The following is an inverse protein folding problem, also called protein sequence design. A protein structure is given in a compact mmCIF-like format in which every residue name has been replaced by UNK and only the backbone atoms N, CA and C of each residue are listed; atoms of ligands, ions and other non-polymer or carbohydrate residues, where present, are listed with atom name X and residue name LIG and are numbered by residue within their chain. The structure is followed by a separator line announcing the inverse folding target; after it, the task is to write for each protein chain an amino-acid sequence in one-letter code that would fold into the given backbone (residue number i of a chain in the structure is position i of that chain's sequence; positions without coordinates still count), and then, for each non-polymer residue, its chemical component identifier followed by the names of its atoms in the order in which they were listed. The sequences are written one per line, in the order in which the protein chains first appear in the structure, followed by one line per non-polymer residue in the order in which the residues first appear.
data_IF_604710925428
#
_entry.id   IF_604710925428
#
_cell.length_a   1.000
_cell.length_b   1.000
_cell.length_c   1.000
_cell.angle_alpha   90.00
_cell.angle_beta   90.00
_cell.angle_gamma   90.00
#
_symmetry.space_group_name_H-M   'P 1'
#
loop_
_entity.id
_entity.type
_entity.pdbx_description
1 polymer ?
#
# COMPACT_ATOMS: atom_id res chain seq x y z
N UNK A 1 -2.77 -21.80 19.15
CA UNK A 1 -3.35 -21.40 17.99
C UNK A 1 -3.04 -21.42 16.34
N UNK A 2 -3.79 -21.69 15.64
CA UNK A 2 -3.47 -21.77 14.57
C UNK A 2 -3.65 -20.79 13.51
N UNK A 3 -2.91 -20.43 12.47
CA UNK A 3 -3.43 -19.45 12.17
C UNK A 3 -4.01 -20.26 10.63
N UNK A 4 -4.68 -19.54 9.97
CA UNK A 4 -5.03 -19.97 8.31
C UNK A 4 -5.27 -19.25 7.31
N UNK A 5 -5.11 -19.40 6.35
CA UNK A 5 -5.63 -18.99 4.97
C UNK A 5 -6.36 -19.36 3.92
N UNK A 6 -7.56 -19.09 3.01
CA UNK A 6 -8.22 -19.77 2.61
C UNK A 6 -8.05 -19.41 1.17
N UNK A 7 -8.20 -19.43 0.20
CA UNK A 7 -8.64 -18.62 -1.33
C UNK A 7 -10.18 -19.46 -1.90
N UNK A 8 -10.56 -18.48 -2.20
CA UNK A 8 -12.04 -19.49 -2.76
C UNK A 8 -11.79 -18.77 -4.88
N UNK A 9 -12.44 -19.80 -5.22
CA UNK A 9 -12.46 -18.91 -6.56
C UNK A 9 -13.83 -17.64 -6.49
N UNK A 10 -14.48 -17.64 -7.94
CA UNK A 10 -15.60 -16.86 -8.05
C UNK A 10 -16.98 -17.41 -7.82
N UNK A 11 -16.74 -19.12 -7.77
CA UNK A 11 -18.18 -19.95 -7.53
C UNK A 11 -18.34 -20.09 -6.10
N UNK A 12 -17.06 -19.98 -5.35
CA UNK A 12 -17.05 -20.05 -4.26
C UNK A 12 -16.37 -21.51 -3.58
N UNK A 13 -15.74 -21.78 -4.46
CA UNK A 13 -14.81 -23.46 -4.74
C UNK A 13 -13.54 -23.02 -3.81
N UNK A 14 -13.01 -23.89 -2.70
CA UNK A 14 -11.86 -23.92 -2.06
C UNK A 14 -10.72 -24.01 -2.96
N UNK A 15 -9.68 -23.37 -3.53
CA UNK A 15 -8.51 -23.42 -4.20
C UNK A 15 -7.31 -23.79 -3.67
N UNK A 16 -7.12 -22.90 -2.57
CA UNK A 16 -6.15 -23.37 -1.84
C UNK A 16 -6.18 -23.20 -0.56
N UNK A 17 -5.58 -23.72 0.60
CA UNK A 17 -5.12 -23.27 1.53
C UNK A 17 -3.85 -23.38 2.56
N UNK A 18 -3.69 -22.51 2.98
CA UNK A 18 -2.36 -22.28 4.18
C UNK A 18 -2.46 -22.46 5.62
N UNK A 19 -1.74 -23.27 5.94
CA UNK A 19 -2.15 -23.28 7.51
C UNK A 19 -0.92 -23.24 8.44
N UNK A 20 -0.27 -22.17 8.86
CA UNK A 20 0.84 -22.65 10.46
C UNK A 20 -0.19 -22.62 11.61
N UNK A 21 1.00 -23.87 12.17
CA UNK A 21 0.87 -24.28 13.32
C UNK A 21 1.89 -23.38 13.99
N UNK A 22 2.46 -22.99 13.87
CA UNK A 22 3.88 -22.56 14.62
C UNK A 22 3.94 -20.87 14.56
N UNK A 23 3.42 -20.30 13.82
CA UNK A 23 3.42 -18.77 13.50
C UNK A 23 2.03 -17.81 13.36
N UNK A 24 1.69 -16.71 13.71
CA UNK A 24 0.38 -16.30 13.46
C UNK A 24 0.70 -15.64 11.52
N UNK A 25 -0.41 -15.91 11.24
CA UNK A 25 -0.47 -14.96 9.82
C UNK A 25 -0.80 -13.38 9.94
N UNK A 26 -0.18 -12.26 9.51
CA UNK A 26 -0.26 -11.00 10.08
C UNK A 26 -1.16 -10.67 8.74
N UNK A 27 -0.90 -10.86 7.26
CA UNK A 27 -1.71 -10.27 6.11
C UNK A 27 -1.44 -11.30 5.19
N UNK A 28 -2.42 -11.37 4.14
CA UNK A 28 -2.50 -12.40 3.10
C UNK A 28 -2.84 -11.46 1.89
N UNK A 29 -2.62 -11.76 0.45
CA UNK A 29 -3.04 -11.49 -0.61
C UNK A 29 -2.79 -12.35 -2.03
N UNK A 30 -4.25 -12.32 -2.48
CA UNK A 30 -4.31 -12.92 -3.82
C UNK A 30 -3.40 -11.85 -5.00
N UNK A 31 -2.25 -12.20 -5.81
CA UNK A 31 -1.85 -11.43 -6.72
C UNK A 31 -2.76 -11.30 -8.02
N UNK A 32 -2.45 -10.47 -8.55
CA UNK A 32 -3.07 -10.25 -9.75
C UNK A 32 -3.46 -11.22 -10.73
N UNK A 33 -2.19 -12.24 -11.23
CA UNK A 33 -2.20 -13.31 -11.66
C UNK A 33 -3.04 -14.02 -11.09
N UNK A 34 -3.86 -14.04 -10.58
CA UNK A 34 -4.75 -15.03 -9.68
C UNK A 34 -4.36 -16.28 -9.54
N UNK A 35 -2.94 -16.80 -9.72
CA UNK A 35 -2.24 -17.89 -10.02
C UNK A 35 -1.73 -17.88 -8.59
N UNK A 36 -1.01 -16.78 -8.18
CA UNK A 36 -0.53 -17.23 -6.41
C UNK A 36 -0.93 -16.40 -5.52
N UNK A 37 -1.20 -16.27 -4.49
CA UNK A 37 -0.86 -15.75 -3.39
C UNK A 37 0.52 -15.19 -2.73
N UNK A 38 0.37 -14.52 -1.86
CA UNK A 38 1.34 -13.72 -0.38
C UNK A 38 0.81 -14.38 0.82
N UNK A 39 1.39 -14.70 1.74
CA UNK A 39 1.28 -14.49 3.05
C UNK A 39 2.54 -14.04 3.96
N UNK A 40 2.16 -12.87 5.09
CA UNK A 40 3.57 -12.85 5.78
C UNK A 40 2.88 -13.60 7.11
N UNK A 41 3.97 -14.41 8.06
CA UNK A 41 3.65 -14.61 9.06
C UNK A 41 4.18 -13.70 10.07
N UNK A 42 3.99 -13.52 11.58
CA UNK A 42 4.77 -13.11 12.40
C UNK A 42 5.82 -13.87 12.73
N UNK A 43 7.11 -13.11 13.13
CA UNK A 43 8.21 -14.24 13.44
C UNK A 43 9.30 -13.61 14.57
N UNK A 44 9.85 -14.14 15.26
CA UNK A 44 11.08 -13.08 16.07
C UNK A 44 12.68 -13.82 15.56
N UNK A 45 13.40 -13.06 15.51
CA UNK A 45 15.04 -13.73 15.49
C UNK A 45 15.49 -13.14 16.46
N UNK A 46 16.27 -13.44 17.54
CA UNK A 46 17.15 -13.05 18.38
C UNK A 46 16.15 -11.54 19.20
N UNK A 47 15.24 -11.60 20.01
CA UNK A 47 14.63 -10.99 20.44
C UNK A 47 14.15 -9.54 19.41
N UNK A 48 14.18 -9.58 17.79
CA UNK A 48 13.67 -8.61 16.91
C UNK A 48 12.82 -9.26 16.39
N UNK A 49 11.55 -8.27 15.66
CA UNK A 49 10.44 -9.03 14.86
C UNK A 49 11.43 -9.22 13.45
N UNK A 50 10.79 -10.67 12.81
CA UNK A 50 11.69 -10.60 11.67
C UNK A 50 10.03 -11.86 10.96
N UNK A 51 9.48 -11.08 10.16
CA UNK A 51 8.61 -11.26 9.66
C UNK A 51 8.72 -11.78 8.03
N UNK A 52 8.11 -13.15 7.97
CA UNK A 52 8.10 -13.93 6.86
C UNK A 52 7.18 -13.71 6.07
N UNK A 53 7.90 -12.98 4.74
CA UNK A 53 6.71 -13.25 3.56
C UNK A 53 6.77 -14.19 2.22
N UNK A 54 6.08 -15.10 2.43
CA UNK A 54 5.97 -16.28 1.42
C UNK A 54 4.97 -16.32 0.18
N UNK A 55 5.49 -16.79 -0.40
CA UNK A 55 4.70 -16.64 -2.17
C UNK A 55 4.45 -18.36 -2.15
N UNK A 56 3.24 -18.34 -2.69
CA UNK A 56 2.69 -19.84 -2.69
C UNK A 56 2.56 -19.17 -4.35
N UNK A 57 2.39 -20.74 -4.90
CA UNK A 57 1.48 -21.07 -6.52
C UNK A 57 0.29 -21.82 -5.53
N UNK A 58 -1.00 -21.55 -6.41
CA UNK A 58 -1.90 -21.99 -5.62
C UNK A 58 -1.87 -22.77 -6.28
N UNK A 59 -2.76 -24.23 -5.51
CA UNK A 59 -2.61 -25.32 -5.90
C UNK A 59 -1.35 -26.24 -5.27
N UNK A 60 -0.55 -25.68 -4.77
CA UNK A 60 0.87 -25.94 -4.10
C UNK A 60 0.92 -25.67 -2.39
N UNK A 61 1.03 -26.65 -1.70
CA UNK A 61 1.35 -26.22 -0.52
C UNK A 61 2.59 -25.71 0.18
N UNK A 62 3.18 -26.05 -0.73
CA UNK A 62 5.15 -25.39 -0.99
C UNK A 62 5.27 -24.35 -1.50
N UNK A 63 5.78 -23.31 -0.60
CA UNK A 63 6.31 -21.93 -0.70
C UNK A 63 6.87 -21.96 -1.74
N UNK A 64 7.07 -21.12 -2.87
CA UNK A 64 8.00 -20.88 -4.09
C UNK A 64 8.91 -19.82 -3.57
N UNK A 65 9.05 -18.94 -2.87
CA UNK A 65 9.69 -18.27 -2.08
C UNK A 65 9.83 -17.77 -0.44
N UNK A 66 10.10 -17.72 -0.49
CA UNK A 66 10.55 -16.94 1.10
C UNK A 66 11.44 -15.73 1.78
N UNK A 67 10.91 -14.89 2.17
CA UNK A 67 11.82 -13.80 2.30
C UNK A 67 11.34 -13.03 3.70
N UNK A 68 12.79 -12.61 4.37
CA UNK A 68 12.52 -12.00 6.10
C UNK A 68 12.50 -10.36 6.13
N UNK A 69 11.61 -9.54 6.36
CA UNK A 69 11.77 -8.62 7.07
C UNK A 69 11.90 -8.46 8.03
N UNK A 70 13.01 -7.69 8.76
CA UNK A 70 14.05 -8.07 9.67
C UNK A 70 14.07 -6.49 10.76
N UNK A 71 13.56 -6.25 11.72
CA UNK A 71 13.58 -5.01 12.53
C UNK A 71 12.11 -4.35 12.55
N UNK A 72 11.58 -4.32 11.71
CA UNK A 72 10.52 -3.59 10.88
C UNK A 72 9.34 -4.66 11.17
N UNK A 73 7.82 -4.12 11.73
CA UNK A 73 6.42 -4.22 11.49
C UNK A 73 5.35 -4.38 10.40
N UNK A 74 4.90 -5.39 9.73
CA UNK A 74 4.37 -4.97 8.61
C UNK A 74 2.93 -4.08 9.13
N UNK A 75 2.49 -3.29 8.11
CA UNK A 75 1.46 -2.40 8.32
C UNK A 75 0.40 -2.99 7.31
N UNK A 76 0.91 -3.13 5.89
CA UNK A 76 0.06 -3.70 4.63
C UNK A 76 0.65 -4.73 3.81
N UNK A 77 0.37 -5.32 3.38
CA UNK A 77 0.55 -6.26 1.86
C UNK A 77 -0.29 -6.16 0.78
N UNK A 78 0.40 -5.52 -0.30
CA UNK A 78 -0.20 -5.18 -1.17
C UNK A 78 0.33 -6.07 -2.70
N UNK A 79 -1.18 -6.26 -3.58
CA UNK A 79 -0.53 -6.76 -5.15
C UNK A 79 -0.68 -5.97 -6.25
N UNK A 80 -0.22 -5.08 -6.45
CA UNK A 80 -0.66 -4.54 -7.68
C UNK A 80 0.16 -4.06 -8.66
N UNK A 81 0.01 -4.31 -9.99
CA UNK A 81 0.91 -4.51 -11.20
C UNK A 81 1.67 -5.51 -11.30
N UNK A 82 1.30 -6.52 -10.81
CA UNK A 82 2.69 -7.54 -10.94
C UNK A 82 3.53 -7.15 -9.92
N UNK A 83 3.60 -6.53 -8.90
CA UNK A 83 4.53 -6.00 -7.34
C UNK A 83 3.63 -6.33 -6.30
N UNK A 84 4.56 -7.00 -5.59
CA UNK A 84 4.22 -7.25 -3.97
C UNK A 84 4.66 -6.04 -3.18
N UNK A 85 4.01 -5.35 -2.47
CA UNK A 85 4.46 -4.42 -1.85
C UNK A 85 4.07 -4.90 -0.55
N UNK A 86 5.14 -4.60 0.49
CA UNK A 86 5.44 -4.83 2.11
C UNK A 86 5.40 -4.10 2.29
N UNK A 87 4.68 -3.00 3.22
CA UNK A 87 4.51 -1.87 3.38
C UNK A 87 4.47 -2.03 5.33
N UNK A 88 6.06 -1.41 6.03
CA UNK A 88 6.59 -1.64 7.18
C UNK A 88 6.53 -0.32 7.54
N UNK A 89 6.36 -0.42 9.34
CA UNK A 89 6.65 1.11 10.17
C UNK A 89 7.97 1.85 9.75
N UNK A 90 9.23 1.59 8.82
CA UNK A 90 9.88 2.22 8.92
C UNK A 90 10.67 2.11 7.27
N UNK A 91 9.31 1.37 6.73
CA UNK A 91 10.12 1.39 5.07
C UNK A 91 8.71 0.65 4.04
N UNK A 92 8.92 0.87 2.78
CA UNK A 92 8.36 0.03 1.76
C UNK A 92 9.48 -1.03 1.30
N UNK A 93 8.81 -2.28 1.24
CA UNK A 93 10.09 -3.16 0.48
C UNK A 93 8.82 -4.20 -0.60
N UNK A 94 9.37 -3.90 -2.02
CA UNK A 94 8.86 -4.55 -3.03
C UNK A 94 9.40 -5.45 -3.73
N UNK A 95 8.84 -6.32 -4.20
CA UNK A 95 9.16 -7.37 -4.57
C UNK A 95 8.25 -7.90 -6.20
N UNK A 96 9.03 -8.50 -7.11
CA UNK A 96 8.28 -8.87 -8.36
C UNK A 96 7.32 -10.40 -7.78
N UNK A 97 6.63 -10.75 -8.49
CA UNK A 97 5.61 -11.85 -8.54
C UNK A 97 5.98 -13.26 -8.57
N UNK A 98 7.34 -13.35 -8.26
CA UNK A 98 8.08 -14.66 -7.95
C UNK A 98 8.71 -14.46 -6.31
N UNK A 99 8.56 -13.37 -6.29
CA UNK A 99 9.68 -13.40 -4.60
C UNK A 99 10.94 -12.56 -4.91
N UNK A 100 11.60 -12.27 -6.11
CA UNK A 100 12.62 -11.58 -5.90
C UNK A 100 12.57 -10.15 -5.71
N UNK A 101 13.38 -9.47 -5.08
CA UNK A 101 13.72 -8.79 -4.18
C UNK A 101 13.64 -7.43 -5.20
N UNK A 102 12.96 -6.40 -5.64
CA UNK A 102 12.96 -5.39 -6.52
C UNK A 102 13.41 -4.23 -6.41
N UNK A 103 12.97 -3.50 -4.81
CA UNK A 103 13.72 -2.74 -4.17
C UNK A 103 13.26 -2.16 -3.07
N UNK A 104 13.58 -1.24 -2.17
CA UNK A 104 13.13 -0.75 -0.67
C UNK A 104 13.64 0.57 -1.07
N UNK A 105 12.40 1.13 -0.29
CA UNK A 105 12.91 2.34 0.21
C UNK A 105 12.30 2.79 1.58
N UNK A 106 13.28 3.25 2.33
CA UNK A 106 13.68 3.93 3.88
C UNK A 106 12.80 5.01 3.70
N UNK A 107 11.86 4.98 5.21
CA UNK A 107 11.47 6.37 5.19
C UNK A 107 11.92 7.46 5.66
N UNK A 108 12.38 8.52 5.10
CA UNK A 108 12.67 9.61 5.43
C UNK A 108 12.54 10.42 6.65
N UNK A 109 11.44 10.37 7.01
CA UNK A 109 10.51 10.52 7.62
C UNK A 109 9.54 9.86 8.79
N UNK A 110 10.21 9.59 10.13
CA UNK A 110 9.55 8.07 11.00
C UNK A 110 8.31 7.91 11.09
N UNK A 111 7.41 8.96 10.72
CA UNK A 111 5.91 8.14 10.69
C UNK A 111 5.39 7.84 9.53
N UNK A 112 4.74 6.95 9.22
CA UNK A 112 3.48 6.76 8.12
C UNK A 112 2.50 7.34 8.26
N UNK A 113 2.06 8.07 7.63
CA UNK A 113 0.32 8.61 8.06
C UNK A 113 -0.50 8.07 6.81
N UNK A 114 -0.34 7.62 5.50
CA UNK A 114 -1.14 6.99 4.94
C UNK A 114 -0.23 6.50 3.69
N UNK A 115 -1.04 5.31 2.65
CA UNK A 115 -0.36 5.22 1.49
C UNK A 115 -1.07 4.93 0.76
N UNK A 116 -0.62 5.03 -0.48
CA UNK A 116 -2.19 4.07 -1.82
C UNK A 116 -0.66 3.48 -2.67
N UNK A 117 -1.08 2.40 -2.77
CA UNK A 117 -0.19 0.92 -4.17
C UNK A 117 -0.69 1.09 -5.66
N UNK A 118 -2.57 1.89 -5.79
CA UNK A 118 -2.87 1.94 -6.53
C UNK A 118 -2.42 2.35 -7.88
N UNK A 119 -1.02 3.53 -8.00
CA UNK A 119 -0.47 3.69 -9.50
C UNK A 119 -0.11 2.85 -10.15
N UNK A 120 -0.06 3.20 -11.37
CA UNK A 120 0.90 2.52 -12.86
C UNK A 120 2.60 2.94 -12.15
N UNK A 121 2.76 1.58 -11.98
CA UNK A 121 4.48 1.59 -11.88
C UNK A 121 5.05 2.14 -10.41
N UNK A 122 3.77 2.96 -9.27
CA UNK A 122 4.83 3.77 -7.88
C UNK A 122 3.89 3.62 -7.15
N UNK A 123 3.99 3.75 -5.89
CA UNK A 123 3.59 4.04 -4.64
C UNK A 123 3.42 5.44 -3.87
N UNK A 124 2.62 5.68 -3.71
CA UNK A 124 2.46 7.05 -3.11
C UNK A 124 2.25 7.12 -1.06
N UNK A 125 3.37 7.41 -0.67
CA UNK A 125 3.68 7.42 0.80
C UNK A 125 3.48 8.74 1.08
N UNK A 126 2.36 9.34 2.35
CA UNK A 126 2.30 9.96 3.37
C UNK A 126 2.96 10.01 4.60
N UNK A 127 4.11 10.73 4.71
CA UNK A 127 5.26 10.66 5.57
C UNK A 127 4.90 11.75 7.01
N UNK A 128 5.10 11.77 8.17
CA UNK A 128 5.33 12.80 9.21
C UNK A 128 6.33 12.81 9.68
N UNK A 129 7.17 14.10 9.88
CA UNK A 129 8.24 14.59 10.63
C UNK A 129 8.07 13.94 11.77
N UNK A 130 7.04 14.38 12.54
CA UNK A 130 6.82 14.70 14.18
C UNK A 130 5.40 13.69 14.35
N UNK A 131 5.11 12.83 15.47
CA UNK A 131 4.03 12.18 15.63
C UNK A 131 2.65 13.17 15.84
N UNK A 132 2.62 14.10 15.76
CA UNK A 132 1.67 15.05 16.09
C UNK A 132 1.42 15.41 14.40
N UNK A 133 1.93 15.13 13.96
CA UNK A 133 1.38 15.16 11.82
C UNK A 133 1.72 16.48 11.60
N UNK A 134 2.22 17.25 11.81
CA UNK A 134 2.18 18.97 11.67
C UNK A 134 2.71 19.25 10.68
N UNK A 135 3.96 18.18 10.14
CA UNK A 135 4.86 18.29 8.57
C UNK A 135 4.79 16.83 8.25
N UNK A 136 4.18 17.29 7.35
CA UNK A 136 3.91 16.32 6.08
C UNK A 136 4.71 16.12 4.79
N UNK A 137 5.48 15.19 4.26
CA UNK A 137 6.08 14.78 3.03
C UNK A 137 5.01 13.85 2.40
N UNK A 138 5.13 14.09 1.38
CA UNK A 138 4.29 13.50 0.47
C UNK A 138 5.49 12.84 -0.47
N UNK A 139 5.52 11.58 -0.79
CA UNK A 139 6.58 10.73 -1.20
C UNK A 139 5.95 9.81 -2.33
N UNK A 140 6.61 9.78 -3.78
CA UNK A 140 6.27 8.63 -4.81
C UNK A 140 7.37 7.83 -4.81
N UNK A 141 7.32 6.57 -4.95
CA UNK A 141 8.22 5.46 -4.84
C UNK A 141 7.99 4.52 -6.45
N UNK A 142 8.92 4.56 -7.01
CA UNK A 142 8.65 3.52 -8.42
C UNK A 142 9.17 2.02 -7.92
N UNK A 143 8.43 1.12 -8.98
CA UNK A 143 8.72 0.17 -8.87
C UNK A 143 10.21 -0.86 -8.16
N UNK A 144 10.99 -0.23 -8.46
CA UNK A 144 12.28 -0.43 -7.93
C UNK A 144 12.95 -0.01 -6.74
N UNK A 145 11.98 0.88 -5.96
CA UNK A 145 12.17 1.53 -4.43
C UNK A 145 13.21 2.73 -4.38
N UNK A 146 13.11 3.44 -5.94
CA UNK A 146 13.25 4.61 -6.37
C UNK A 146 12.80 5.58 -5.45
N UNK A 147 13.04 6.68 -4.75
CA UNK A 147 12.37 7.94 -5.00
C UNK A 147 11.74 8.96 -6.14
N UNK A 148 10.54 8.92 -6.43
CA UNK A 148 10.67 9.63 -8.28
C UNK A 148 10.47 11.01 -7.71
N UNK A 149 9.61 11.55 -6.22
CA UNK A 149 9.46 12.65 -6.37
C UNK A 149 9.49 13.35 -4.70
N UNK A 150 9.12 14.23 -3.69
CA UNK A 150 8.61 14.45 -2.71
C UNK A 150 8.02 16.05 -2.83
N UNK A 151 6.90 15.90 -1.77
CA UNK A 151 6.81 17.04 -1.86
C UNK A 151 6.74 18.05 -0.29
N UNK A 152 6.65 18.77 0.59
CA UNK A 152 6.33 18.81 1.85
C UNK A 152 5.32 19.74 2.07
N UNK A 153 4.46 19.61 2.92
CA UNK A 153 3.37 20.04 3.15
C UNK A 153 3.30 20.47 4.45
N UNK A 154 2.87 21.65 5.16
CA UNK A 154 2.27 22.28 6.04
C UNK A 154 0.46 21.89 6.15
N UNK A 155 -0.04 22.05 5.29
CA UNK A 155 -1.48 21.98 5.75
C UNK A 155 -1.96 20.50 5.66
N UNK A 156 -3.13 19.99 6.81
CA UNK A 156 -3.58 18.69 6.96
C UNK A 156 -4.13 18.30 5.74
N UNK A 157 -3.61 16.92 5.62
CA UNK A 157 -3.85 15.77 4.54
C UNK A 157 -5.01 14.70 5.12
N UNK A 158 -6.65 14.89 4.44
CA UNK A 158 -7.34 13.98 4.95
C UNK A 158 -7.47 12.71 4.80
N UNK A 159 -7.29 12.42 3.54
CA UNK A 159 -7.43 11.22 2.54
C UNK A 159 -6.34 11.64 1.16
N UNK A 160 -5.91 10.77 1.04
CA UNK A 160 -4.67 10.00 0.00
C UNK A 160 -5.40 8.58 -1.20
N UNK A 161 -5.81 9.08 -2.08
CA UNK A 161 -5.57 7.75 -2.79
C UNK A 161 -4.81 8.14 -4.38
N UNK A 162 -4.32 7.12 -4.77
CA UNK A 162 -3.50 7.15 -5.98
C UNK A 162 -3.88 6.00 -7.02
N UNK A 163 -4.29 6.23 -8.41
CA UNK A 163 -4.53 5.10 -9.33
C UNK A 163 -4.68 5.55 -10.51
N UNK A 164 -3.85 4.56 -11.57
CA UNK A 164 -3.35 5.13 -12.76
C UNK A 164 -2.02 6.27 -12.83
N UNK A 165 -2.58 7.06 -13.22
CA UNK A 165 -1.55 8.22 -13.59
C UNK A 165 -1.64 9.57 -12.43
N UNK A 166 -2.14 9.32 -11.70
CA UNK A 166 -2.83 10.57 -10.69
C UNK A 166 -2.70 10.20 -8.97
N UNK A 167 -2.49 11.15 -8.45
CA UNK A 167 -2.84 10.83 -6.76
C UNK A 167 -3.77 11.98 -6.38
N UNK A 168 -4.48 11.88 -5.87
CA UNK A 168 -5.84 12.54 -5.05
C UNK A 168 -5.51 12.40 -3.74
N UNK A 169 -5.13 14.27 -3.68
CA UNK A 169 -4.86 14.51 -2.26
C UNK A 169 -6.01 15.47 -1.55
N UNK A 170 -6.68 15.10 -0.27
CA UNK A 170 -7.81 15.75 -0.19
C UNK A 170 -7.06 16.20 1.09
N UNK A 171 -7.04 17.92 1.08
CA UNK A 171 -6.77 18.88 2.15
C UNK A 171 -8.02 19.54 3.09
N UNK A 172 -8.05 19.83 3.67
CA UNK A 172 -9.17 20.67 4.93
C UNK A 172 -10.32 21.11 3.79
N UNK A 173 -9.69 21.62 3.30
CA UNK A 173 -10.45 22.95 1.89
C UNK A 173 -10.62 22.48 0.35
N UNK A 174 -9.41 22.08 0.42
CA UNK A 174 -9.02 21.70 -1.58
C UNK A 174 -8.94 19.94 -1.81
N UNK A 175 -9.66 20.00 -3.04
CA UNK A 175 -8.65 18.41 -3.01
C UNK A 175 -7.77 18.58 -4.38
N UNK A 176 -6.73 18.10 -4.11
CA UNK A 176 -5.29 18.36 -5.37
C UNK A 176 -5.04 17.49 -5.92
N UNK A 177 -5.19 17.18 -7.51
CA UNK A 177 -4.35 15.93 -8.04
C UNK A 177 -3.10 15.86 -8.41
N UNK A 178 -2.07 15.09 -8.36
CA UNK A 178 -1.20 15.66 -8.71
C UNK A 178 -0.85 14.22 -9.71
N UNK A 179 0.39 14.52 -10.59
CA UNK A 179 1.24 13.70 -11.33
C UNK A 179 1.83 12.74 -10.33
N UNK A 180 2.47 11.66 -10.67
CA UNK A 180 3.88 10.60 -10.46
C UNK A 180 4.99 11.90 -9.88
N UNK A 181 4.99 12.86 -10.73
CA UNK A 181 5.88 13.81 -10.20
C UNK A 181 5.86 14.76 -9.53
N UNK A 182 4.63 14.79 -8.79
CA UNK A 182 4.19 15.97 -7.69
C UNK A 182 4.28 16.91 -8.42
N UNK A 183 3.67 16.94 -10.00
CA UNK A 183 3.35 17.85 -10.24
C UNK A 183 1.87 18.44 -10.04
N UNK A 184 1.15 19.69 -9.68
CA UNK A 184 -0.42 19.78 -9.87
C UNK A 184 -0.69 19.68 -10.89
N UNK A 185 -1.87 18.54 -11.13
CA UNK A 185 -2.74 18.38 -12.62
C UNK A 185 -3.39 19.13 -12.14
N UNK A 186 -4.51 19.29 -11.04
CA UNK A 186 -5.77 20.07 -11.06
C UNK A 186 -6.48 19.85 -9.90
N UNK A 187 -7.01 21.03 -9.45
CA UNK A 187 -7.68 21.53 -8.07
C UNK A 187 -9.10 22.03 -7.52
N UNK A 188 -9.82 21.32 -7.03
CA UNK A 188 -10.87 21.67 -6.30
C UNK A 188 -10.92 22.12 -4.76
N UNK A 189 -11.41 23.81 -5.08
CA UNK A 189 -11.59 24.28 -3.83
C UNK A 189 -13.00 24.34 -2.90
N UNK A 190 -13.27 24.38 -1.90
CA UNK A 190 -14.26 24.26 -0.90
C UNK A 190 -14.75 22.76 -1.05
N UNK A 191 -14.28 21.81 -0.65
CA UNK A 191 -14.08 20.23 -0.56
C UNK A 191 -13.95 20.25 1.12
N UNK A 192 -14.43 21.10 2.10
CA UNK A 192 -15.13 20.91 3.44
C UNK A 192 -15.94 19.90 3.91
N UNK A 193 -16.62 19.87 3.01
CA UNK A 193 -17.58 18.61 3.23
C UNK A 193 -17.08 16.91 3.17
N UNK A 194 -16.00 16.98 2.74
CA UNK A 194 -15.69 15.92 2.03
C UNK A 194 -14.86 15.19 2.98
N UNK A 195 -14.69 13.80 3.55
CA UNK A 195 -13.63 13.52 4.66
C UNK A 195 -12.78 12.47 3.88
N UNK A 196 -13.29 11.94 2.50
CA UNK A 196 -12.34 10.84 1.84
C UNK A 196 -12.02 11.18 0.62
N UNK A 197 -11.73 10.94 0.05
CA UNK A 197 -11.17 10.36 -1.56
C UNK A 197 -10.64 9.06 -2.10
N UNK A 198 -11.65 9.25 -3.38
CA UNK A 198 -11.21 7.73 -4.22
C UNK A 198 -10.66 8.13 -5.54
N UNK A 199 -8.93 7.71 -5.59
CA UNK A 199 -8.60 8.01 -6.82
C UNK A 199 -9.05 7.01 -8.18
N UNK A 200 -9.44 7.25 -9.13
CA UNK A 200 -9.62 6.38 -10.20
C UNK A 200 -9.00 6.54 -11.50
N UNK A 201 -8.73 5.40 -12.19
CA UNK A 201 -7.79 5.21 -13.19
C UNK A 201 -8.46 5.86 -14.56
N UNK A 202 -9.41 6.69 -14.58
CA UNK A 202 -10.12 7.32 -15.95
C UNK A 202 -9.76 8.83 -15.05
N UNK A 203 -8.82 9.33 -14.27
CA UNK A 203 -8.61 10.40 -14.06
C UNK A 203 -9.74 10.93 -12.76
N UNK A 204 -10.76 10.41 -13.07
CA UNK A 204 -11.75 11.06 -12.23
C UNK A 204 -11.40 11.03 -11.10
N UNK A 205 -12.00 11.37 -9.42
CA UNK A 205 -11.77 11.31 -8.11
C UNK A 205 -13.63 11.21 -7.47
N UNK A 206 -13.49 10.29 -6.49
CA UNK A 206 -14.65 10.24 -5.69
C UNK A 206 -14.67 11.02 -4.38
N UNK A 207 -15.08 12.28 -3.94
CA UNK A 207 -15.29 12.70 -3.29
C UNK A 207 -16.40 12.05 -1.80
N UNK A 208 -15.86 11.36 -0.77
CA UNK A 208 -17.01 10.96 0.27
C UNK A 208 -17.47 11.82 1.27
N UNK A 209 -18.53 12.35 1.37
CA UNK A 209 -18.80 12.93 2.46
C UNK A 209 -19.49 11.82 3.93
N UNK A 210 -20.08 12.77 4.88
CA UNK A 210 -20.73 11.58 6.18
C UNK A 210 -22.05 11.16 5.63
N UNK A 211 -22.80 11.99 4.22
CA UNK A 211 -24.13 11.35 3.62
C UNK A 211 -24.02 11.13 2.69
N UNK A 212 -23.06 11.60 1.64
CA UNK A 212 -22.78 11.93 -0.04
C UNK A 212 -21.51 11.89 -0.40
N UNK A 213 -21.50 11.38 -1.88
CA UNK A 213 -20.65 10.78 -2.27
C UNK A 213 -20.60 12.11 -3.75
N UNK A 214 -19.98 12.78 -4.66
CA UNK A 214 -19.60 13.62 -5.86
C UNK A 214 -18.50 12.69 -6.32
N UNK A 215 -18.52 12.84 -7.81
CA UNK A 215 -17.63 12.84 -8.87
C UNK A 215 -17.06 13.96 -8.88
N UNK A 216 -15.73 14.18 -8.87
CA UNK A 216 -15.10 15.36 -9.64
C UNK A 216 -14.26 14.92 -11.20
N UNK A 217 -14.53 15.54 -11.93
CA UNK A 217 -13.90 15.63 -13.23
C UNK A 217 -13.06 16.51 -13.32
N UNK A 218 -11.82 16.65 -13.57
CA UNK A 218 -10.68 17.50 -13.90
C UNK A 218 -10.58 18.59 -15.29
#
# INVERSE_FOLDING_TARGET
YKSAVTVYDASGEKTFAFNSSEHYVIDAVVMRDCKRMAAVTLGESDGIFADTVSIYSLGSDKADSVNTLTGSLLLSLDSVAGTLSCLTDESLTLFSSDGTLSGSYRYEYPYLRGSSMGGDNYAALLLSRYRSGSTLKLVTVSSDGTEMASLDSSQEVLSMSAAGKYIAVLYSDSLVLYTPQLQEYARLDGTEYARSVIMREDGTAVLIGSSSAWLYIP
#
